data_IF_229027943594
#
_entry.id   IF_229027943594
#
_cell.length_a   1.000
_cell.length_b   1.000
_cell.length_c   1.000
_cell.angle_alpha   90.00
_cell.angle_beta   90.00
_cell.angle_gamma   90.00
#
_symmetry.space_group_name_H-M   'P 1'
#
loop_
_entity.id
_entity.type
_entity.pdbx_description
1 polymer ?
#
# COMPACT_ATOMS: atom_id res chain seq x y z
N UNK A 1 6.87 -7.98 2.59
CA UNK A 1 7.59 -6.57 4.33
C UNK A 1 6.81 -7.25 5.86
N UNK A 2 7.50 -7.65 6.71
CA UNK A 2 6.76 -7.84 7.85
C UNK A 2 6.52 -6.80 8.87
N UNK A 3 5.36 -6.01 8.49
CA UNK A 3 4.87 -5.40 9.52
C UNK A 3 3.39 -4.52 8.72
N UNK A 4 3.31 -4.75 7.37
CA UNK A 4 2.20 -4.57 6.97
C UNK A 4 1.36 -5.62 6.63
N UNK A 5 -0.13 -4.76 7.04
CA UNK A 5 -1.09 -5.81 6.75
C UNK A 5 -0.57 -6.19 5.30
N UNK A 6 -1.16 -7.85 4.56
CA UNK A 6 -1.51 -8.38 3.34
C UNK A 6 -2.09 -7.50 2.33
N UNK A 7 -3.20 -6.54 3.43
CA UNK A 7 -4.06 -5.72 1.78
C UNK A 7 -3.25 -3.94 2.11
N UNK A 8 -2.35 -4.04 2.28
CA UNK A 8 -1.76 -2.76 2.11
C UNK A 8 -1.12 -2.80 0.74
N UNK A 9 -1.57 -1.39 0.17
CA UNK A 9 -0.73 -1.20 -0.93
C UNK A 9 0.49 -0.25 -1.12
N UNK A 10 1.38 0.01 -1.12
CA UNK A 10 2.40 0.60 -0.97
C UNK A 10 2.56 1.38 -2.64
N UNK A 11 2.64 3.12 -2.78
CA UNK A 11 3.21 3.82 -3.93
C UNK A 11 3.78 5.17 -3.34
N UNK A 12 4.48 6.05 -4.45
CA UNK A 12 5.05 7.01 -4.39
C UNK A 12 4.27 8.10 -4.96
N UNK A 13 4.44 8.96 -4.40
CA UNK A 13 4.16 10.25 -5.34
C UNK A 13 4.82 10.23 -7.18
N UNK A 14 3.87 10.41 -7.97
CA UNK A 14 3.76 10.50 -9.46
C UNK A 14 3.88 8.71 -9.92
N UNK A 15 3.97 8.01 -9.15
CA UNK A 15 3.72 6.46 -9.36
C UNK A 15 2.43 6.31 -10.04
N UNK A 16 2.65 4.85 -11.13
CA UNK A 16 1.12 4.37 -11.19
C UNK A 16 1.09 2.91 -10.82
N UNK A 17 -0.16 2.86 -9.76
CA UNK A 17 -0.20 1.83 -9.36
C UNK A 17 -1.56 0.96 -9.60
N UNK A 18 -1.21 -0.32 -10.03
CA UNK A 18 -2.93 -1.07 -10.17
C UNK A 18 -3.27 -1.88 -9.33
N UNK A 19 -4.83 -1.73 -8.35
CA UNK A 19 -4.96 -2.22 -7.33
C UNK A 19 -5.85 -3.97 -7.97
N UNK A 20 -5.82 -4.60 -7.21
CA UNK A 20 -6.49 -5.93 -7.94
C UNK A 20 -7.47 -6.19 -6.68
N UNK A 21 -8.62 -6.95 -7.45
CA UNK A 21 -9.79 -7.23 -6.43
C UNK A 21 -9.21 -8.87 -6.01
N UNK A 22 -9.10 -9.39 -7.25
CA UNK A 22 -8.42 -10.65 -7.05
C UNK A 22 -7.30 -11.05 -7.64
N UNK A 23 -6.80 -12.08 -7.21
CA UNK A 23 -5.41 -13.18 -7.79
C UNK A 23 -5.96 -13.70 -8.82
N UNK A 24 -5.76 -13.39 -9.78
CA UNK A 24 -6.17 -14.72 -11.03
C UNK A 24 -5.36 -15.69 -10.85
N UNK A 25 -6.05 -17.10 -10.16
CA UNK A 25 -5.78 -18.54 -10.18
C UNK A 25 -4.97 -19.07 -10.97
N UNK A 26 -3.99 -20.05 -10.89
CA UNK A 26 -3.61 -20.52 -11.73
C UNK A 26 -3.89 -20.76 -13.01
N UNK A 27 -3.09 -20.39 -14.19
CA UNK A 27 -3.02 -20.68 -15.88
C UNK A 27 -4.50 -21.33 -16.51
N UNK A 28 -5.27 -21.72 -16.14
CA UNK A 28 -5.74 -22.85 -16.53
C UNK A 28 -7.60 -22.07 -16.20
N UNK A 29 -7.37 -21.06 -15.81
CA UNK A 29 -9.33 -20.32 -15.76
C UNK A 29 -8.97 -19.46 -16.17
N UNK A 30 -9.58 -19.15 -17.86
CA UNK A 30 -9.31 -17.43 -18.38
C UNK A 30 -11.26 -16.87 -18.06
N UNK A 31 -11.84 -17.44 -17.56
CA UNK A 31 -13.36 -16.99 -16.96
C UNK A 31 -13.40 -16.80 -15.81
N UNK A 32 -12.91 -15.13 -15.00
CA UNK A 32 -13.71 -14.63 -14.04
C UNK A 32 -14.57 -15.56 -14.08
N UNK A 33 -15.89 -15.93 -12.80
CA UNK A 33 -17.10 -16.18 -12.82
C UNK A 33 -17.95 -14.77 -14.20
N UNK A 34 -18.75 -15.84 -14.99
CA UNK A 34 -18.27 -15.14 -16.19
C UNK A 34 -19.26 -13.99 -16.52
N UNK A 35 -20.12 -13.29 -15.17
CA UNK A 35 -21.00 -12.56 -15.21
C UNK A 35 -20.87 -11.55 -13.78
N UNK A 36 -19.98 -11.44 -13.40
CA UNK A 36 -19.70 -10.93 -11.83
C UNK A 36 -19.29 -9.01 -12.51
N UNK A 37 -20.27 -8.38 -12.23
CA UNK A 37 -19.43 -6.99 -12.19
C UNK A 37 -18.94 -6.60 -10.67
N UNK A 38 -18.01 -6.33 -11.36
CA UNK A 38 -17.05 -5.69 -9.84
C UNK A 38 -16.67 -4.47 -10.26
N UNK A 39 -17.37 -3.62 -9.10
CA UNK A 39 -16.89 -2.39 -8.67
C UNK A 39 -16.31 -1.50 -7.34
N UNK A 40 -15.21 -0.98 -7.95
CA UNK A 40 -14.09 -0.25 -7.18
C UNK A 40 -15.07 1.33 -6.19
N UNK A 41 -14.64 1.10 -5.05
CA UNK A 41 -14.93 2.16 -4.64
C UNK A 41 -14.33 3.30 -3.38
N UNK A 42 -13.89 3.99 -3.38
CA UNK A 42 -13.20 4.75 -2.52
C UNK A 42 -13.69 5.28 -1.32
N UNK A 43 -13.48 5.17 0.12
CA UNK A 43 -13.70 5.19 1.27
C UNK A 43 -13.38 6.89 1.52
N UNK A 44 -14.12 8.51 1.43
CA UNK A 44 -13.54 8.99 1.66
C UNK A 44 -13.14 9.92 3.03
N UNK A 45 -12.45 10.33 3.29
CA UNK A 45 -12.03 10.80 4.04
C UNK A 45 -12.96 11.86 5.02
N UNK A 46 -13.59 11.00 6.26
CA UNK A 46 -14.66 11.89 6.18
C UNK A 46 -16.06 11.91 6.08
N UNK A 47 -16.45 10.89 5.38
CA UNK A 47 -17.52 10.37 5.02
C UNK A 47 -18.31 9.45 6.34
N UNK A 48 -17.29 9.05 7.20
CA UNK A 48 -18.13 8.57 8.54
C UNK A 48 -18.73 9.11 9.42
N UNK A 49 -19.55 10.73 9.26
CA UNK A 49 -20.30 11.13 9.74
C UNK A 49 -21.83 11.13 9.41
N UNK A 50 -21.96 11.04 7.88
CA UNK A 50 -23.40 11.30 7.44
C UNK A 50 -23.51 10.45 6.27
N UNK A 51 -23.63 9.07 7.27
CA UNK A 51 -23.92 7.68 5.87
C UNK A 51 -23.21 7.61 4.14
N UNK A 52 -21.89 8.12 4.36
CA UNK A 52 -20.75 7.63 3.28
C UNK A 52 -21.17 6.69 2.11
N UNK A 53 -21.57 7.00 0.69
CA UNK A 53 -21.54 6.31 -0.09
C UNK A 53 -20.72 6.45 -0.67
N UNK A 54 -19.25 6.01 -0.49
CA UNK A 54 -18.13 6.23 -1.03
C UNK A 54 -18.24 6.25 -2.60
N UNK A 55 -17.40 6.88 -2.81
CA UNK A 55 -17.65 7.29 -4.37
C UNK A 55 -16.68 6.06 -5.44
N UNK A 56 -17.98 5.84 -6.51
CA UNK A 56 -17.56 4.91 -7.20
C UNK A 56 -16.25 5.22 -8.22
N UNK A 57 -15.18 4.40 -8.51
CA UNK A 57 -14.42 4.40 -9.08
C UNK A 57 -14.08 4.13 -10.77
N UNK A 58 -14.60 2.95 -10.31
CA UNK A 58 -13.90 2.16 -11.81
C UNK A 58 -15.16 0.94 -11.74
N UNK A 59 -15.17 0.09 -12.86
CA UNK A 59 -15.98 -1.28 -13.11
C UNK A 59 -14.60 -1.99 -13.32
N UNK A 60 -14.58 -3.55 -13.06
CA UNK A 60 -13.48 -4.40 -13.25
C UNK A 60 -12.81 -4.80 -12.46
N UNK A 61 -11.92 -5.78 -12.27
CA UNK A 61 -11.10 -6.51 -11.41
C UNK A 61 -10.04 -5.90 -10.96
N UNK A 62 -9.44 -4.61 -12.02
CA UNK A 62 -8.41 -3.98 -11.61
C UNK A 62 -8.76 -2.43 -11.50
N UNK A 63 -8.33 -1.97 -11.04
CA UNK A 63 -8.28 -0.37 -11.13
C UNK A 63 -7.15 0.21 -11.02
N UNK A 64 -6.27 1.14 -12.48
CA UNK A 64 -5.40 2.03 -12.63
C UNK A 64 -5.61 3.15 -11.61
N UNK A 65 -4.72 3.55 -10.89
CA UNK A 65 -4.23 4.60 -10.39
C UNK A 65 -2.77 5.07 -10.84
N UNK A 66 -3.12 6.20 -12.24
CA UNK A 66 -2.46 7.04 -12.62
C UNK A 66 -1.66 8.54 -11.63
N UNK A 67 -0.83 8.70 -11.98
CA UNK A 67 0.06 9.81 -11.08
C UNK A 67 -0.08 9.76 -9.66
N UNK A 68 0.07 9.01 -8.68
CA UNK A 68 -0.61 9.17 -7.49
C UNK A 68 0.21 10.38 -6.91
N UNK A 69 -0.94 10.89 -5.92
CA UNK A 69 -0.69 12.08 -4.69
C UNK A 69 -0.44 11.81 -3.31
N UNK A 70 -0.24 12.03 -2.50
CA UNK A 70 -0.65 11.80 -1.28
C UNK A 70 -1.94 11.71 -0.71
N UNK A 71 -2.61 12.83 -1.14
CA UNK A 71 -4.04 12.94 -0.90
C UNK A 71 -5.04 11.37 -1.68
N UNK A 72 -4.23 10.68 -2.31
CA UNK A 72 -5.26 9.58 -2.95
C UNK A 72 -5.33 8.56 -1.99
N UNK A 73 -3.84 8.67 -1.09
CA UNK A 73 -3.79 7.31 -0.20
C UNK A 73 -4.84 7.12 0.96
N UNK A 74 -5.62 6.27 1.02
CA UNK A 74 -7.02 5.83 1.47
C UNK A 74 -7.62 4.18 1.30
N UNK A 75 -8.82 4.02 1.74
CA UNK A 75 -9.63 2.53 1.91
C UNK A 75 -10.03 2.66 0.52
N UNK A 76 -9.64 1.12 -0.41
CA UNK A 76 -10.49 1.32 -1.31
C UNK A 76 -11.11 -0.32 -1.64
N UNK A 77 -12.17 0.01 -1.51
CA UNK A 77 -12.83 -1.26 -1.79
C UNK A 77 -13.63 -1.95 -3.10
N UNK A 78 -13.31 -3.29 -3.49
CA UNK A 78 -14.21 -3.96 -4.38
C UNK A 78 -15.32 -4.81 -3.97
N UNK A 79 -16.51 -4.44 -5.07
CA UNK A 79 -18.09 -5.03 -4.32
C UNK A 79 -17.97 -5.75 -5.80
N UNK A 80 -18.69 -7.06 -5.33
CA UNK A 80 -19.28 -8.09 -6.11
C UNK A 80 -20.82 -8.30 -5.92
N UNK A 81 -21.41 -7.92 -6.99
CA UNK A 81 -22.73 -7.91 -6.70
C UNK A 81 -23.54 -7.06 -5.33
N UNK A 82 -22.87 -6.14 -5.36
CA UNK A 82 -23.14 -5.31 -4.14
C UNK A 82 -22.64 -5.50 -3.24
N UNK A 83 -21.80 -6.20 -2.98
CA UNK A 83 -21.41 -7.14 -1.66
C UNK A 83 -19.89 -6.72 -1.04
N UNK A 84 -19.45 -6.29 -0.67
CA UNK A 84 -17.66 -5.86 -0.47
C UNK A 84 -16.84 -6.89 -0.45
N UNK A 85 -15.93 -7.28 -1.60
CA UNK A 85 -15.45 -8.81 -1.51
C UNK A 85 -14.21 -8.14 -0.59
N UNK A 86 -13.17 -7.11 -1.43
CA UNK A 86 -11.80 -7.29 -0.84
C UNK A 86 -12.10 -5.41 -0.48
N UNK A 87 -10.85 -5.27 0.62
CA UNK A 87 -10.49 -4.14 1.01
C UNK A 87 -9.38 -3.75 1.17
N UNK A 88 -8.52 -2.85 0.28
CA UNK A 88 -7.20 -2.33 0.44
C UNK A 88 -7.11 -1.10 0.76
N UNK A 89 -5.86 -0.81 1.93
CA UNK A 89 -5.28 0.51 2.11
C UNK A 89 -3.94 0.84 1.28
N UNK A 90 -4.19 2.15 0.51
CA UNK A 90 -3.75 2.45 -0.10
C UNK A 90 -2.62 3.61 1.06
N UNK A 91 -1.29 3.57 1.06
CA UNK A 91 -0.43 4.29 1.43
C UNK A 91 0.59 4.59 0.11
N UNK A 92 0.83 6.16 -0.12
CA UNK A 92 1.06 6.66 -0.91
C UNK A 92 2.57 7.51 -0.07
N UNK A 93 3.34 7.13 -0.09
CA UNK A 93 4.76 7.76 1.28
C UNK A 93 5.64 7.87 0.30
N UNK A 94 6.91 8.66 0.33
CA UNK A 94 7.97 8.41 -0.69
C UNK A 94 9.01 7.63 0.07
N UNK A 95 9.06 6.46 -1.11
CA UNK A 95 10.02 5.35 -0.63
C UNK A 95 11.16 6.01 0.74
N UNK A 96 11.67 5.08 1.48
CA UNK A 96 12.69 5.67 2.45
C UNK A 96 14.22 5.71 1.86
N UNK A 97 15.17 6.83 2.43
CA UNK A 97 16.18 6.79 1.35
C UNK A 97 16.80 5.67 1.82
N UNK A 98 17.94 5.76 1.12
CA UNK A 98 18.96 4.11 1.56
C UNK A 98 20.05 4.72 2.55
N UNK A 99 19.62 3.63 3.58
CA UNK A 99 20.67 4.51 4.87
C UNK A 99 22.24 4.33 4.52
N UNK A 100 22.99 5.13 4.86
CA UNK A 100 24.50 5.22 4.88
C UNK A 100 24.68 4.64 6.45
N UNK A 101 25.47 3.36 6.21
CA UNK A 101 25.48 2.76 7.83
C UNK A 101 27.10 2.30 7.90
N UNK A 102 27.41 3.30 9.07
CA UNK A 102 28.63 3.44 9.93
C UNK A 102 29.05 2.63 10.70
N UNK A 103 30.04 1.77 10.73
CA UNK A 103 29.87 0.79 11.53
C UNK A 103 31.58 1.02 12.25
N UNK A 104 31.26 1.57 13.51
CA UNK A 104 32.83 1.64 14.56
C UNK A 104 33.36 1.20 15.78
N UNK A 105 34.10 0.83 16.19
CA UNK A 105 34.67 0.41 17.50
C UNK A 105 35.66 1.82 18.00
N UNK A 106 35.15 1.90 19.46
CA UNK A 106 36.05 3.09 19.82
C UNK A 106 37.37 2.19 20.47
N UNK A 107 37.50 0.99 21.32
CA UNK A 107 38.70 0.04 21.50
C UNK A 107 38.29 -1.30 21.77
N UNK A 108 39.23 -1.77 22.33
CA UNK A 108 39.29 -3.49 21.73
C UNK A 108 38.29 -3.84 22.61
N UNK A 109 37.90 -3.82 23.76
CA UNK A 109 37.31 -3.86 25.07
C UNK A 109 35.72 -3.56 24.32
N UNK A 110 35.41 -2.85 23.55
CA UNK A 110 34.01 -1.81 23.15
C UNK A 110 33.39 -3.06 21.75
N UNK A 111 32.13 -2.98 22.20
CA UNK A 111 31.08 -3.63 20.96
C UNK A 111 31.11 -2.91 19.69
N UNK A 112 30.67 -2.84 18.70
CA UNK A 112 30.92 -2.64 17.75
C UNK A 112 29.85 -1.78 17.29
N UNK A 113 29.35 -0.43 17.49
CA UNK A 113 28.27 0.39 16.98
C UNK A 113 27.88 0.78 15.85
N UNK A 114 26.88 0.55 15.14
CA UNK A 114 26.44 1.02 13.76
C UNK A 114 25.83 1.86 13.99
N UNK A 115 25.69 2.88 13.35
CA UNK A 115 24.69 3.89 13.50
C UNK A 115 24.35 3.84 11.77
N UNK A 116 23.15 5.00 11.86
CA UNK A 116 23.15 5.90 10.12
C UNK A 116 22.46 6.55 10.91
N UNK A 117 22.70 7.85 10.11
CA UNK A 117 21.85 9.67 10.51
C UNK A 117 21.01 9.57 9.20
N UNK A 118 19.85 9.81 9.50
CA UNK A 118 18.59 10.35 8.56
C UNK A 118 18.58 11.55 8.06
N UNK A 119 18.72 12.07 6.75
CA UNK A 119 18.39 13.57 6.36
C UNK A 119 17.01 14.01 6.29
N UNK A 120 16.45 13.16 6.85
CA UNK A 120 14.77 13.93 6.51
C UNK A 120 14.04 12.90 7.59
N UNK A 121 13.23 13.06 8.36
CA UNK A 121 11.95 12.59 9.36
C UNK A 121 11.21 11.40 8.35
N UNK A 122 11.52 10.29 8.56
CA UNK A 122 11.08 8.76 8.08
C UNK A 122 9.42 9.02 8.32
N UNK A 123 8.73 8.45 6.76
CA UNK A 123 7.49 8.63 6.86
C UNK A 123 7.10 7.73 8.58
N UNK A 124 6.11 8.17 8.53
CA UNK A 124 5.01 7.27 9.54
C UNK A 124 5.00 5.43 9.65
N UNK A 125 5.15 5.36 8.62
CA UNK A 125 4.87 3.65 7.57
C UNK A 125 6.55 3.20 7.75
N UNK A 126 7.37 4.03 7.89
CA UNK A 126 8.75 3.61 7.25
C UNK A 126 9.50 2.74 8.76
N UNK A 127 10.22 1.80 8.98
CA UNK A 127 10.36 1.19 9.61
C UNK A 127 11.49 0.48 9.66
N UNK A 128 12.71 0.38 10.48
CA UNK A 128 14.13 -0.04 9.72
C UNK A 128 14.23 -1.22 10.40
N UNK A 129 14.99 -2.09 9.76
CA UNK A 129 14.97 -3.74 10.04
C UNK A 129 16.64 -4.25 9.73
N UNK A 130 17.39 -4.53 11.06
CA UNK A 130 18.27 -5.45 10.25
C UNK A 130 18.60 -6.62 10.19
N UNK A 131 18.54 -7.06 9.29
CA UNK A 131 18.96 -8.70 8.86
C UNK A 131 20.31 -9.49 9.39
N UNK A 132 19.68 -10.38 10.19
CA UNK A 132 20.90 -11.05 11.12
C UNK A 132 21.11 -12.41 10.32
#
# INVERSE_FOLDING_TARGET
>A
PPGLSRDTVLGHPGANVTLTCWDKGPAHVTEGPANVTVSWRVEERGAAVLGGRGRRLAEGNTLLLPHLRHEDSGRYSCYVGGRPLRSLRLLVEEPPETPRVSCYRRSHDKDVLCEWPLRARPSPGTRAMLWV
#
